data_IF_334740752192
#
_entry.id   IF_334740752192
#
_cell.length_a   1.000
_cell.length_b   1.000
_cell.length_c   1.000
_cell.angle_alpha   90.00
_cell.angle_beta   90.00
_cell.angle_gamma   90.00
#
_symmetry.space_group_name_H-M   'P 1'
#
loop_
_entity.id
_entity.type
_entity.pdbx_description
1 polymer ?
#
# COMPACT_ATOMS: atom_id res chain seq x y z
N UNK A 1 16.29 -14.04 6.57
CA UNK A 1 17.38 -13.09 5.35
C UNK A 1 16.66 -11.75 6.31
N UNK A 2 17.49 -10.82 6.48
CA UNK A 2 16.84 -9.79 6.58
C UNK A 2 17.29 -8.74 5.54
N UNK A 3 16.32 -8.60 4.53
CA UNK A 3 16.57 -7.97 3.67
C UNK A 3 16.20 -6.41 3.79
N UNK A 4 15.80 -5.93 4.88
CA UNK A 4 15.41 -4.84 4.98
C UNK A 4 15.65 -4.16 6.23
N UNK A 5 16.26 -4.53 6.80
CA UNK A 5 17.46 -4.37 8.17
C UNK A 5 17.74 -3.34 8.29
N UNK A 6 17.69 -2.42 9.48
CA UNK A 6 17.40 -0.84 9.54
C UNK A 6 17.11 0.42 8.31
N UNK A 7 16.50 -0.38 7.27
CA UNK A 7 15.36 0.82 6.53
C UNK A 7 14.21 0.93 7.67
N UNK A 8 13.98 2.28 7.39
CA UNK A 8 12.59 2.41 7.55
C UNK A 8 11.27 2.95 7.00
N UNK A 9 10.45 2.40 7.50
CA UNK A 9 9.94 1.83 6.34
C UNK A 9 8.37 2.48 6.96
N UNK A 10 7.89 3.28 5.91
CA UNK A 10 6.34 3.77 6.38
C UNK A 10 5.19 2.97 5.55
N UNK A 11 4.55 2.80 6.24
CA UNK A 11 3.18 1.68 5.59
C UNK A 11 1.59 2.34 6.04
N UNK A 12 0.78 3.17 5.05
CA UNK A 12 -0.11 3.75 5.40
C UNK A 12 -1.63 2.62 5.43
N UNK A 13 -2.52 2.37 6.13
CA UNK A 13 -3.26 1.50 6.08
C UNK A 13 -2.99 0.15 6.76
N UNK A 14 -1.85 0.56 7.74
CA UNK A 14 -0.55 -0.36 8.02
C UNK A 14 -1.25 -1.26 9.56
N UNK A 15 -2.61 -1.14 9.68
CA UNK A 15 -3.11 -1.45 11.16
C UNK A 15 -4.45 -2.60 10.84
N UNK A 16 -4.33 -3.19 9.67
CA UNK A 16 -5.26 -4.19 9.04
C UNK A 16 -5.21 -4.91 7.70
N UNK A 17 -5.43 -6.03 7.63
CA UNK A 17 -5.51 -6.40 6.30
C UNK A 17 -3.87 -6.94 5.73
N UNK A 18 -3.48 -6.00 4.60
CA UNK A 18 -2.69 -6.17 3.69
C UNK A 18 -1.45 -5.63 4.14
N UNK A 19 -2.08 -4.34 4.65
CA UNK A 19 -0.87 -3.62 5.86
C UNK A 19 -0.74 -3.90 6.78
N UNK A 20 -1.45 -4.44 7.54
CA UNK A 20 -0.60 -5.22 8.87
C UNK A 20 0.29 -6.48 7.98
N UNK A 21 0.02 -7.29 7.26
CA UNK A 21 0.60 -8.38 7.16
C UNK A 21 1.99 -8.27 6.66
N UNK A 22 1.84 -6.48 5.71
CA UNK A 22 3.01 -6.19 4.98
C UNK A 22 4.06 -5.29 6.53
N UNK A 23 3.65 -4.63 7.27
CA UNK A 23 4.12 -4.47 8.23
C UNK A 23 4.67 -5.40 9.36
N UNK A 24 3.99 -6.52 9.48
CA UNK A 24 4.67 -7.75 10.03
C UNK A 24 5.93 -8.19 9.10
N UNK A 25 5.98 -8.71 7.65
CA UNK A 25 6.38 -9.15 6.92
C UNK A 25 8.11 -7.80 7.49
N UNK A 26 7.71 -6.95 7.28
CA UNK A 26 8.49 -6.22 7.39
C UNK A 26 9.95 -6.28 8.54
N UNK A 27 9.03 -5.93 9.52
CA UNK A 27 9.46 -6.72 10.64
C UNK A 27 10.26 -8.10 10.78
N UNK A 28 9.77 -8.82 10.23
CA UNK A 28 10.77 -10.25 10.60
C UNK A 28 12.12 -9.85 9.56
N UNK A 29 11.50 -8.84 8.66
CA UNK A 29 13.06 -8.99 7.31
C UNK A 29 13.97 -7.66 7.88
N UNK A 30 13.94 -7.04 9.64
CA UNK A 30 14.92 -6.28 10.44
C UNK A 30 14.49 -4.79 9.81
N UNK A 31 13.11 -4.28 9.12
CA UNK A 31 12.72 -2.58 9.29
C UNK A 31 12.66 -2.42 10.45
N UNK A 32 12.55 -0.71 10.61
CA UNK A 32 11.87 -0.80 11.61
C UNK A 32 10.99 0.49 10.71
N UNK A 33 9.55 -0.35 11.54
CA UNK A 33 8.53 0.25 10.87
C UNK A 33 7.53 1.05 11.68
N UNK A 34 7.13 1.80 10.58
CA UNK A 34 5.96 3.17 10.72
C UNK A 34 4.84 2.73 10.34
N UNK A 35 3.79 2.52 11.57
CA UNK A 35 2.37 2.08 11.61
C UNK A 35 2.00 3.42 11.54
N UNK A 36 0.91 3.65 10.05
CA UNK A 36 0.21 4.91 9.78
C UNK A 36 -1.43 4.29 9.61
N UNK A 37 -2.48 4.68 10.58
CA UNK A 37 -3.55 4.51 9.91
C UNK A 37 -4.75 5.22 11.01
N UNK A 38 -5.72 5.35 10.88
CA UNK A 38 -6.99 6.26 11.64
C UNK A 38 -7.30 6.07 12.80
N UNK A 39 -6.72 4.59 13.47
CA UNK A 39 -7.11 4.37 14.53
C UNK A 39 -6.48 3.72 15.90
N UNK A 40 -6.08 5.16 16.73
CA UNK A 40 -5.08 4.92 17.61
C UNK A 40 -4.80 2.94 18.16
N UNK A 41 -6.09 2.19 18.81
CA UNK A 41 -5.93 1.42 19.12
C UNK A 41 -5.74 0.08 18.15
N UNK A 42 -6.14 0.24 17.65
CA UNK A 42 -5.64 -0.83 15.95
C UNK A 42 -4.03 -0.69 15.76
N UNK A 43 -3.52 0.54 15.68
CA UNK A 43 -1.84 1.02 15.66
C UNK A 43 -1.32 0.59 16.59
N UNK A 44 -1.70 1.08 18.22
CA UNK A 44 -1.19 0.59 19.20
C UNK A 44 -1.06 -1.18 19.17
N UNK A 45 -1.62 -1.93 18.45
CA UNK A 45 -1.98 -3.15 18.38
C UNK A 45 -0.95 -4.21 17.70
N UNK A 46 -1.39 -3.34 16.42
CA UNK A 46 -0.29 -3.41 14.86
C UNK A 46 1.49 -3.06 15.50
N UNK A 47 1.55 -1.83 16.12
CA UNK A 47 2.87 -1.70 16.59
C UNK A 47 3.25 -3.51 17.68
N UNK A 48 2.77 -3.22 18.96
CA UNK A 48 2.67 -4.81 19.77
C UNK A 48 3.10 -5.63 19.08
N UNK A 49 2.37 -6.04 17.77
CA UNK A 49 2.87 -7.22 17.09
C UNK A 49 3.99 -7.08 16.06
N UNK A 50 4.45 -6.28 15.55
CA UNK A 50 5.85 -5.72 15.24
C UNK A 50 6.49 -5.75 16.01
N UNK A 51 6.47 -5.50 17.31
CA UNK A 51 7.63 -5.64 18.46
C UNK A 51 7.92 -7.42 19.08
N UNK A 52 6.60 -7.53 19.32
CA UNK A 52 6.82 -9.26 19.35
C UNK A 52 7.77 -10.27 18.40
N UNK A 53 8.33 -9.42 17.21
CA UNK A 53 9.09 -9.97 16.29
C UNK A 53 10.49 -9.46 16.43
N UNK A 54 11.03 -8.93 17.28
CA UNK A 54 12.14 -8.05 18.07
C UNK A 54 12.44 -7.03 16.94
N UNK A 55 11.03 -6.62 16.22
CA UNK A 55 11.60 -5.09 15.35
C UNK A 55 10.91 -3.91 15.84
N UNK A 56 12.00 -2.98 15.93
CA UNK A 56 11.90 -1.38 16.44
C UNK A 56 10.47 -0.86 15.48
N UNK A 57 9.28 -0.47 16.05
CA UNK A 57 8.06 -0.01 15.37
C UNK A 57 7.71 1.25 16.10
N UNK A 58 7.28 2.10 15.02
CA UNK A 58 6.37 3.23 16.04
C UNK A 58 4.50 3.29 15.44
N UNK A 59 3.98 3.94 15.82
CA UNK A 59 2.27 4.26 15.14
C UNK A 59 2.53 5.28 15.53
N UNK A 60 1.52 5.82 14.55
CA UNK A 60 0.68 7.29 13.90
C UNK A 60 -0.49 7.05 13.27
N UNK A 61 -1.10 8.22 14.22
CA UNK A 61 -2.52 8.50 13.79
C UNK A 61 -2.22 9.56 12.46
N UNK A 62 -2.49 8.84 11.01
CA UNK A 62 -2.39 9.57 9.47
C UNK A 62 -3.71 9.44 8.81
N UNK A 63 -4.53 10.41 8.69
CA UNK A 63 -5.37 10.41 7.70
C UNK A 63 -4.53 10.67 6.40
N UNK A 64 -4.51 10.15 4.99
CA UNK A 64 -3.89 10.47 4.09
C UNK A 64 -4.86 11.79 3.26
N UNK A 65 -5.71 11.55 3.56
CA UNK A 65 -6.30 12.64 2.68
C UNK A 65 -6.19 14.56 3.56
N UNK A 66 -5.64 14.08 4.75
CA UNK A 66 -5.08 15.18 5.20
C UNK A 66 -3.77 15.91 5.03
N UNK A 67 -3.70 16.42 4.39
CA UNK A 67 -1.82 16.92 3.91
C UNK A 67 -0.94 17.01 4.90
N UNK A 68 -1.74 18.38 5.64
CA UNK A 68 -1.10 18.66 6.78
C UNK A 68 -0.80 17.56 8.20
N UNK A 69 -1.52 16.66 8.10
CA UNK A 69 -1.20 15.87 8.95
C UNK A 69 -0.28 14.74 8.42
N UNK A 70 -0.40 14.15 7.41
CA UNK A 70 0.70 13.67 6.33
C UNK A 70 2.29 14.33 6.36
N UNK A 71 1.92 15.93 6.23
CA UNK A 71 3.73 16.69 6.58
C UNK A 71 3.97 16.37 7.98
N UNK A 72 3.62 16.56 8.94
CA UNK A 72 3.58 16.44 9.99
C UNK A 72 4.03 15.10 10.76
N UNK A 73 3.48 13.71 10.30
CA UNK A 73 3.89 13.24 10.70
C UNK A 73 5.06 12.19 9.76
N UNK A 74 5.63 12.70 8.35
CA UNK A 74 6.76 12.55 7.92
C UNK A 74 7.88 13.15 8.53
N UNK A 75 7.40 14.46 8.93
CA UNK A 75 8.55 15.13 9.86
C UNK A 75 8.83 14.64 10.93
N UNK A 76 7.95 14.13 11.96
CA UNK A 76 8.20 13.50 13.00
C UNK A 76 9.01 11.83 12.69
N UNK A 77 8.98 11.33 11.65
CA UNK A 77 9.59 10.26 11.09
C UNK A 77 10.99 10.84 11.37
N UNK A 78 11.14 11.95 10.12
CA UNK A 78 12.32 12.08 9.82
C UNK A 78 13.16 12.91 11.31
N UNK A 79 12.75 13.17 11.96
CA UNK A 79 13.23 13.75 12.83
C UNK A 79 13.68 12.48 14.20
N UNK A 80 12.99 11.64 14.09
CA UNK A 80 13.34 10.75 14.82
C UNK A 80 14.37 9.15 14.69
N UNK A 81 14.61 9.47 13.17
CA UNK A 81 15.12 7.98 12.22
C UNK A 81 16.34 8.98 11.51
N UNK A 82 16.40 10.35 11.08
CA UNK A 82 17.13 10.54 10.23
C UNK A 82 16.58 10.81 8.84
N UNK A 83 15.79 9.59 8.43
CA UNK A 83 15.99 8.79 7.61
C UNK A 83 14.46 8.43 7.35
N UNK A 84 14.27 8.06 5.57
CA UNK A 84 12.80 7.15 5.37
C UNK A 84 13.52 6.57 3.92
N UNK A 85 13.22 5.05 4.72
CA UNK A 85 13.85 4.31 3.11
C UNK A 85 12.95 3.58 2.19
N UNK A 86 11.35 3.52 2.74
CA UNK A 86 10.27 2.84 1.96
C UNK A 86 9.29 3.33 2.55
N UNK A 87 8.52 4.32 1.15
CA UNK A 87 7.11 4.29 1.54
C UNK A 87 5.96 3.06 1.26
N UNK A 88 5.03 2.37 1.59
CA UNK A 88 3.96 1.81 1.09
C UNK A 88 2.82 2.68 1.20
N UNK A 89 2.31 3.10 -0.06
CA UNK A 89 1.32 3.55 0.00
C UNK A 89 0.20 2.42 -0.22
N UNK A 90 -0.31 2.16 1.12
CA UNK A 90 -1.46 0.78 1.26
C UNK A 90 -2.83 1.23 1.55
N UNK A 91 -3.05 2.49 2.09
CA UNK A 91 -4.36 2.98 2.33
C UNK A 91 -5.58 3.42 1.16
N UNK A 92 -6.68 2.42 1.51
CA UNK A 92 -7.39 2.84 0.55
C UNK A 92 -9.20 2.11 1.02
N UNK A 93 -10.06 2.56 0.23
CA UNK A 93 -11.27 2.46 0.16
C UNK A 93 -12.07 1.79 -0.67
N UNK A 94 -13.07 1.47 -0.78
CA UNK A 94 -14.45 1.45 -1.73
C UNK A 94 -15.47 1.55 -1.53
N UNK A 95 -16.46 2.31 -2.13
CA UNK A 95 -18.07 2.40 -1.79
C UNK A 95 -18.04 2.42 -3.50
N UNK A 96 -18.76 1.10 -3.81
CA UNK A 96 -19.51 0.50 -5.05
C UNK A 96 -20.64 1.20 -5.37
N UNK A 97 -20.97 1.27 -6.51
CA UNK A 97 -21.98 1.25 -6.52
C UNK A 97 -21.86 1.60 -8.66
N UNK A 98 -23.23 1.28 -8.87
CA UNK A 98 -23.18 1.45 -10.82
C UNK A 98 -23.28 2.99 -11.06
N UNK A 99 -22.41 3.09 -12.51
CA UNK A 99 -22.41 4.06 -12.66
C UNK A 99 -23.70 5.38 -12.70
N UNK A 100 -24.77 4.75 -13.25
CA UNK A 100 -25.96 5.15 -12.78
C UNK A 100 -26.58 6.20 -11.63
N UNK A 101 -25.46 5.09 -10.35
CA UNK A 101 -26.33 5.24 -9.13
C UNK A 101 -25.02 5.51 -8.18
N UNK A 102 -24.03 6.14 -8.96
CA UNK A 102 -22.75 6.60 -7.76
C UNK A 102 -23.09 8.00 -7.55
N UNK A 103 -23.48 8.34 -6.17
CA UNK A 103 -23.16 9.45 -6.22
C UNK A 103 -21.57 10.45 -5.86
N UNK A 104 -21.51 11.47 -6.07
CA UNK A 104 -20.52 12.48 -6.11
C UNK A 104 -19.71 11.97 -4.92
N UNK A 105 -20.16 12.15 -3.20
CA UNK A 105 -19.48 11.55 -2.29
C UNK A 105 -19.02 10.98 -2.62
N UNK A 106 -19.74 9.45 -2.63
CA UNK A 106 -18.95 8.03 -3.11
C UNK A 106 -17.66 8.12 -3.95
N UNK A 107 -17.85 8.82 -5.08
CA UNK A 107 -16.62 9.23 -6.03
C UNK A 107 -15.40 10.14 -5.34
N UNK A 108 -15.58 11.34 -4.82
CA UNK A 108 -15.01 12.24 -4.27
C UNK A 108 -13.77 11.31 -3.00
N UNK A 109 -14.75 10.49 -2.38
CA UNK A 109 -14.28 9.97 -1.30
C UNK A 109 -13.34 9.04 -1.71
N UNK A 110 -13.39 8.38 -2.86
CA UNK A 110 -12.52 7.22 -3.01
C UNK A 110 -11.23 7.67 -3.72
N UNK A 111 -11.42 8.84 -4.45
CA UNK A 111 -10.52 9.62 -5.12
C UNK A 111 -9.43 10.17 -4.34
N UNK A 112 -10.39 10.87 -3.40
CA UNK A 112 -9.53 11.36 -2.13
C UNK A 112 -8.52 10.43 -1.27
N UNK A 113 -9.28 9.54 -0.66
CA UNK A 113 -8.22 8.58 -0.07
C UNK A 113 -7.64 7.59 -0.91
N UNK A 114 -7.54 6.90 -2.35
CA UNK A 114 -7.11 6.18 -3.03
C UNK A 114 -6.32 6.71 -4.00
N UNK A 115 -6.52 7.81 -4.12
CA UNK A 115 -5.49 8.88 -5.60
C UNK A 115 -4.83 9.78 -4.66
N UNK A 116 -5.71 10.86 -4.30
CA UNK A 116 -5.17 12.17 -3.57
C UNK A 116 -4.06 11.70 -2.36
N UNK A 117 -4.62 10.99 -1.24
CA UNK A 117 -3.94 10.39 -0.35
C UNK A 117 -2.32 9.78 -0.87
N UNK A 118 -2.40 8.73 -1.74
CA UNK A 118 -1.28 8.58 -2.05
C UNK A 118 0.23 9.22 -2.92
N UNK A 119 -0.68 10.37 -3.98
CA UNK A 119 -0.03 11.62 -4.11
C UNK A 119 0.47 12.19 -2.58
N UNK A 120 0.34 12.69 -1.48
CA UNK A 120 0.18 13.60 -0.72
C UNK A 120 1.15 12.83 0.58
N UNK A 121 1.35 11.18 0.16
CA UNK A 121 2.61 10.84 1.07
C UNK A 121 3.35 10.89 -0.01
N UNK A 122 3.73 10.33 -1.10
CA UNK A 122 4.64 9.92 -1.95
C UNK A 122 5.57 11.60 -2.22
N UNK A 123 4.51 12.70 -2.37
CA UNK A 123 5.08 14.08 -2.09
C UNK A 123 6.25 14.55 -0.88
N UNK A 124 5.73 14.03 -0.04
CA UNK A 124 5.49 14.02 1.84
C UNK A 124 6.73 13.73 1.88
N UNK A 125 7.08 12.65 0.88
CA UNK A 125 8.87 11.69 1.43
C UNK A 125 9.77 11.90 -0.03
N UNK A 126 9.37 12.55 -0.44
CA UNK A 126 10.26 12.54 -1.97
C UNK A 126 11.35 13.70 -1.84
N UNK A 127 11.50 14.59 -1.25
CA UNK A 127 12.36 15.74 -0.71
C UNK A 127 13.91 14.68 0.15
N UNK A 128 12.88 14.24 1.04
CA UNK A 128 13.80 13.27 1.90
C UNK A 128 14.47 12.20 0.97
N UNK A 129 14.10 11.64 0.41
CA UNK A 129 14.72 10.31 -0.34
C UNK A 129 15.35 10.75 -1.29
N UNK A 130 15.17 11.95 -2.14
CA UNK A 130 16.30 12.64 -2.86
C UNK A 130 17.49 13.06 -2.12
N UNK A 131 17.49 13.71 -0.83
CA UNK A 131 18.48 14.03 -0.22
C UNK A 131 19.21 13.03 0.28
N UNK A 132 18.71 11.40 0.24
CA UNK A 132 19.49 10.27 0.63
C UNK A 132 19.80 9.98 -0.46
N UNK A 133 19.65 10.50 -1.83
CA UNK A 133 20.13 9.41 -3.02
C UNK A 133 19.49 8.39 -3.43
N UNK A 134 18.38 8.08 -2.60
CA UNK A 134 17.97 6.30 -2.36
C UNK A 134 17.12 6.37 -1.63
N UNK A 135 15.99 5.78 -2.30
CA UNK A 135 14.27 5.39 -1.52
C UNK A 135 13.65 4.06 -2.49
N UNK A 136 12.65 4.15 -1.82
CA UNK A 136 11.66 3.18 -2.43
C UNK A 136 10.04 3.70 -2.52
N UNK A 137 9.17 3.71 -3.12
CA UNK A 137 8.13 4.15 -3.12
C UNK A 137 7.28 3.20 -3.72
N UNK A 138 6.22 2.51 -2.94
CA UNK A 138 5.33 1.14 -3.19
C UNK A 138 4.00 1.47 -3.03
N UNK A 139 3.40 1.23 -4.32
CA UNK A 139 2.06 1.95 -5.02
C UNK A 139 0.78 0.65 -4.31
N UNK A 140 -0.06 0.62 -3.83
CA UNK A 140 -1.26 -0.18 -3.97
C UNK A 140 -2.10 0.30 -4.66
N UNK A 141 -1.80 -0.80 -5.86
CA UNK A 141 -2.88 -0.82 -7.29
C UNK A 141 -3.85 -1.53 -6.91
N UNK A 142 -4.19 -2.34 -8.11
CA UNK A 142 -5.18 -3.44 -8.14
C UNK A 142 -6.08 -3.85 -9.64
N UNK A 143 -5.94 -5.43 -9.39
CA UNK A 143 -6.26 -5.73 -11.00
C UNK A 143 -7.59 -5.02 -11.48
N UNK A 144 -8.57 -4.43 -10.50
CA UNK A 144 -9.62 -3.71 -11.08
C UNK A 144 -9.23 -2.19 -11.35
N UNK A 145 -7.76 -1.68 -11.39
CA UNK A 145 -6.89 -1.17 -12.20
C UNK A 145 -6.66 -0.89 -13.18
N UNK A 146 -6.31 -2.19 -13.65
CA UNK A 146 -5.81 -2.67 -14.73
C UNK A 146 -6.87 -3.02 -15.76
N UNK A 147 -8.22 -3.81 -15.48
CA UNK A 147 -9.07 -4.24 -16.13
C UNK A 147 -10.48 -3.90 -16.46
N UNK A 148 -10.81 -3.22 -14.99
CA UNK A 148 -11.82 -2.24 -14.38
C UNK A 148 -12.77 -3.40 -13.87
N UNK A 149 -13.81 -3.21 -13.15
CA UNK A 149 -14.64 -4.14 -12.24
C UNK A 149 -15.86 -3.27 -12.15
N UNK A 150 -16.97 -4.32 -12.55
CA UNK A 150 -18.54 -3.49 -12.39
C UNK A 150 -18.84 -2.90 -11.20
N UNK A 151 -19.83 -2.10 -11.08
CA UNK A 151 -20.01 -1.25 -10.00
C UNK A 151 -18.72 -0.16 -9.29
N UNK A 152 -17.41 -0.16 -9.73
CA UNK A 152 -16.44 0.48 -8.87
C UNK A 152 -15.60 1.51 -9.84
N UNK A 153 -16.29 2.34 -10.86
CA UNK A 153 -16.10 3.39 -11.61
C UNK A 153 -14.67 4.22 -11.07
N UNK A 154 -15.25 5.09 -9.73
CA UNK A 154 -14.39 5.66 -8.71
C UNK A 154 -12.83 4.53 -8.35
N UNK A 155 -12.81 3.46 -7.84
CA UNK A 155 -11.96 2.61 -7.42
C UNK A 155 -11.22 2.31 -8.44
N UNK A 156 -12.01 1.88 -9.56
CA UNK A 156 -11.09 1.13 -11.06
C UNK A 156 -10.17 2.80 -11.28
N UNK A 157 -10.83 4.01 -11.33
CA UNK A 157 -10.40 5.13 -11.78
C UNK A 157 -8.76 5.57 -11.13
N UNK A 158 -9.38 5.40 -9.77
CA UNK A 158 -8.54 5.84 -8.99
C UNK A 158 -7.19 4.55 -8.74
N UNK A 159 -7.65 3.75 -9.13
CA UNK A 159 -6.18 2.16 -8.74
C UNK A 159 -5.45 2.70 -9.97
N UNK A 160 -6.46 2.93 -11.30
CA UNK A 160 -5.41 3.37 -13.24
C UNK A 160 -4.60 4.66 -12.79
N UNK A 161 -5.31 5.00 -11.83
CA UNK A 161 -4.11 6.39 -11.73
C UNK A 161 -3.22 6.45 -10.70
N UNK A 162 -3.36 5.83 -9.80
CA UNK A 162 -2.05 5.10 -9.35
C UNK A 162 -0.57 4.23 -9.82
N UNK A 163 -1.62 3.67 -11.03
CA UNK A 163 -0.62 2.98 -12.04
C UNK A 163 0.18 4.45 -13.14
N UNK A 164 -0.65 5.26 -13.40
CA UNK A 164 -0.30 6.30 -13.83
C UNK A 164 1.13 7.16 -13.06
N UNK A 165 0.66 7.35 -11.80
CA UNK A 165 1.89 7.73 -10.66
C UNK A 165 3.21 7.06 -10.54
N UNK A 166 2.96 5.79 -10.87
CA UNK A 166 3.73 4.95 -10.62
C UNK A 166 4.84 4.89 -11.94
N UNK A 167 4.04 4.85 -13.28
CA UNK A 167 4.64 5.09 -14.37
C UNK A 167 5.93 6.99 -14.24
N UNK A 168 4.78 7.85 -14.07
CA UNK A 168 5.61 9.14 -14.39
C UNK A 168 6.86 9.00 -13.20
N UNK A 169 6.77 9.03 -12.03
CA UNK A 169 7.08 9.35 -10.49
C UNK A 169 8.60 8.01 -10.83
N UNK A 170 8.52 6.95 -11.41
CA UNK A 170 9.87 6.19 -12.22
C UNK A 170 10.79 6.70 -12.46
N UNK A 171 10.28 7.76 -13.73
CA UNK A 171 11.02 8.80 -14.52
C UNK A 171 11.42 9.74 -13.86
N UNK A 172 10.86 10.45 -12.93
CA UNK A 172 10.98 11.62 -12.70
C UNK A 172 11.94 11.55 -11.18
N UNK A 173 11.52 10.52 -10.31
CA UNK A 173 12.68 10.38 -9.08
C UNK A 173 14.08 9.13 -9.39
N UNK A 174 14.11 8.29 -11.13
CA UNK A 174 14.71 7.06 -10.97
C UNK A 174 16.13 8.08 -10.86
N UNK A 175 16.45 8.82 -11.93
CA UNK A 175 17.69 9.67 -11.64
C UNK A 175 18.32 9.62 -10.58
N UNK A 176 17.41 10.24 -9.37
CA UNK A 176 17.69 10.12 -8.10
C UNK A 176 17.79 8.68 -7.50
N UNK A 177 17.82 8.11 -7.99
CA UNK A 177 18.33 6.90 -7.24
C UNK A 177 17.02 6.31 -6.01
N UNK A 178 16.03 7.13 -6.69
CA UNK A 178 14.58 6.22 -6.17
C UNK A 178 13.75 5.32 -6.91
N UNK A 179 13.40 4.36 -6.56
CA UNK A 179 12.51 3.66 -6.82
C UNK A 179 11.31 3.61 -7.11
N UNK A 180 10.40 3.33 -8.19
CA UNK A 180 8.39 3.61 -7.71
C UNK A 180 8.12 2.41 -8.95
N UNK A 181 7.41 1.52 -7.65
CA UNK A 181 6.56 0.23 -8.47
C UNK A 181 5.02 0.23 -7.91
N UNK A 182 4.09 -0.52 -8.36
CA UNK A 182 2.99 -0.57 -7.86
C UNK A 182 3.08 -2.35 -7.94
N UNK A 183 1.72 -2.74 -6.37
CA UNK A 183 1.63 -4.43 -6.67
C UNK A 183 0.08 -4.06 -7.06
N UNK A 184 -0.42 -4.90 -7.68
CA UNK A 184 -1.88 -4.66 -8.48
C UNK A 184 -2.29 -6.16 -7.79
N UNK A 185 -2.87 -6.49 -6.39
CA UNK A 185 -3.53 -7.71 -6.00
C UNK A 185 -5.20 -7.89 -6.71
N UNK A 186 -5.29 -9.09 -6.43
CA UNK A 186 -6.51 -9.63 -7.37
C UNK A 186 -7.34 -9.63 -5.58
N UNK A 187 -7.87 -10.62 -5.87
CA UNK A 187 -8.75 -11.24 -4.42
C UNK A 187 -8.38 -11.75 -3.22
N UNK A 188 -8.14 -11.23 -2.24
CA UNK A 188 -7.53 -11.65 -1.12
C UNK A 188 -8.31 -11.28 0.31
N UNK A 189 -7.87 -12.18 0.77
CA UNK A 189 -8.24 -12.55 2.26
C UNK A 189 -8.25 -11.36 3.31
N UNK A 190 -9.12 -10.44 2.93
CA UNK A 190 -8.91 -8.75 4.00
C UNK A 190 -10.51 -9.40 5.21
N UNK A 191 -10.27 -8.30 6.24
CA UNK A 191 -11.66 -8.18 7.08
C UNK A 191 -12.73 -7.74 6.59
N UNK A 192 -12.37 -7.63 4.94
CA UNK A 192 -13.45 -6.28 4.13
C UNK A 192 -14.18 -7.76 3.87
N UNK A 193 -13.23 -9.07 3.21
CA UNK A 193 -14.11 -10.43 2.87
C UNK A 193 -15.01 -10.78 4.23
N UNK A 194 -14.92 -11.26 5.55
CA UNK A 194 -15.59 -11.54 6.42
C UNK A 194 -17.04 -11.33 6.60
N UNK A 195 -17.19 -10.37 5.93
CA UNK A 195 -18.40 -9.69 5.58
C UNK A 195 -19.24 -10.67 4.23
N UNK A 196 -18.69 -11.16 3.63
CA UNK A 196 -19.16 -11.57 2.47
C UNK A 196 -19.97 -12.91 2.23
N UNK A 197 -21.34 -13.56 2.08
CA UNK A 197 -21.91 -14.93 1.90
C UNK A 197 -20.63 -16.09 1.01
N UNK A 198 -20.63 -17.18 1.79
CA UNK A 198 -19.61 -17.93 1.14
C UNK A 198 -20.21 -18.48 -0.22
N UNK A 199 -21.32 -18.48 -0.38
CA UNK A 199 -21.30 -18.61 -2.20
C UNK A 199 -20.98 -17.31 -3.43
N UNK A 200 -20.58 -16.38 -2.06
CA UNK A 200 -19.77 -15.67 -3.80
C UNK A 200 -18.51 -15.71 -3.81
N UNK A 201 -17.90 -15.92 -2.55
CA UNK A 201 -16.46 -16.42 -1.95
C UNK A 201 -16.56 -17.40 -2.79
N UNK A 202 -17.05 -18.72 -3.01
CA UNK A 202 -16.94 -19.43 -3.70
C UNK A 202 -16.78 -18.95 -5.26
N UNK A 203 -17.74 -18.44 -5.76
CA UNK A 203 -17.61 -17.96 -6.85
C UNK A 203 -16.46 -16.88 -7.57
N UNK A 204 -15.88 -16.35 -6.12
CA UNK A 204 -15.20 -15.41 -6.52
C UNK A 204 -13.66 -15.88 -6.59
N UNK A 205 -13.30 -17.32 -5.70
CA UNK A 205 -13.08 -18.24 -6.23
C UNK A 205 -12.57 -18.91 -7.62
N UNK A 206 -13.72 -19.15 -7.82
CA UNK A 206 -14.19 -19.71 -9.19
C UNK A 206 -13.29 -19.18 -10.28
N UNK A 207 -13.45 -18.06 -10.55
CA UNK A 207 -12.42 -16.98 -11.14
C UNK A 207 -10.99 -17.36 -11.30
N UNK A 208 -10.47 -17.01 -10.17
CA UNK A 208 -8.73 -17.47 -9.93
C UNK A 208 -8.36 -18.67 -10.49
N UNK A 209 -7.83 -18.59 -11.46
CA UNK A 209 -6.83 -19.70 -11.56
C UNK A 209 -6.15 -20.86 -11.22
N UNK A 210 -5.72 -19.93 -9.59
CA UNK A 210 -5.15 -20.75 -8.99
C UNK A 210 -6.19 -21.30 -7.91
N UNK A 211 -7.94 -21.28 -8.03
CA UNK A 211 -8.70 -21.74 -7.73
C UNK A 211 -9.17 -21.59 -5.90
N UNK A 212 -7.99 -20.49 -5.86
CA UNK A 212 -8.22 -20.11 -4.08
C UNK A 212 -8.09 -18.39 -4.18
N UNK A 213 -8.33 -17.84 -2.79
CA UNK A 213 -8.44 -16.79 -2.70
C UNK A 213 -7.42 -16.43 -2.44
N UNK A 214 -6.06 -15.35 -2.62
CA UNK A 214 -4.71 -15.06 -2.01
C UNK A 214 -4.87 -14.34 -0.60
N UNK A 215 -3.52 -14.98 -0.19
CA UNK A 215 -3.72 -14.22 1.20
C UNK A 215 -2.36 -13.04 1.49
N UNK A 216 -3.34 -12.35 2.34
CA UNK A 216 -1.96 -10.86 2.69
C UNK A 216 -0.84 -10.78 2.58
N UNK A 217 -0.35 -12.00 3.34
CA UNK A 217 0.71 -12.48 3.32
C UNK A 217 1.76 -12.50 1.70
N UNK A 218 0.95 -13.16 1.04
CA UNK A 218 1.51 -13.25 -0.48
C UNK A 218 1.36 -11.79 -1.34
N UNK A 219 1.20 -11.01 -0.55
CA UNK A 219 1.01 -9.33 -0.90
C UNK A 219 2.54 -9.14 -0.16
N UNK A 220 2.71 -8.59 0.80
CA UNK A 220 3.65 -8.52 1.54
C UNK A 220 4.73 -9.00 1.18
N UNK A 221 4.95 -10.43 0.61
CA UNK A 221 5.55 -10.89 0.33
C UNK A 221 6.72 -10.05 -0.98
N UNK A 222 5.84 -9.23 -2.25
CA UNK A 222 5.87 -9.22 -3.01
C UNK A 222 6.41 -7.76 -2.57
N UNK A 223 6.07 -7.41 -1.62
CA UNK A 223 6.41 -5.34 -1.17
C UNK A 223 8.04 -5.91 -0.76
N UNK A 224 7.64 -6.86 0.15
CA UNK A 224 9.17 -7.16 1.03
C UNK A 224 10.56 -7.21 0.01
N UNK A 225 9.94 -8.14 -1.51
CA UNK A 225 11.22 -8.41 -1.95
C UNK A 225 11.28 -6.45 -2.95
N UNK A 226 10.41 -5.94 -3.63
CA UNK A 226 10.19 -4.90 -4.10
C UNK A 226 11.46 -3.46 -3.22
N UNK A 227 11.22 -3.54 -1.92
CA UNK A 227 11.51 -2.68 -1.04
C UNK A 227 13.34 -2.95 -0.86
N UNK A 228 13.37 -4.19 -1.05
CA UNK A 228 14.94 -4.92 -1.07
C UNK A 228 15.56 -4.88 -2.05
N UNK A 229 16.77 -4.46 -1.82
CA UNK A 229 18.14 -4.60 -2.41
C UNK A 229 18.00 -5.95 -3.74
N UNK A 230 17.63 -6.52 -3.49
CA UNK A 230 17.25 -7.73 -4.70
C UNK A 230 16.70 -7.39 -5.61
N UNK A 231 15.69 -6.00 -5.78
CA UNK A 231 15.20 -5.45 -6.18
C UNK A 231 15.13 -4.13 -7.64
N UNK A 232 16.83 -4.02 -7.14
CA UNK A 232 17.57 -2.95 -7.99
C UNK A 232 17.62 -2.18 -8.88
N UNK A 233 17.22 -3.25 -9.62
CA UNK A 233 16.56 -2.88 -11.26
C UNK A 233 15.00 -3.08 -11.43
N UNK A 234 14.48 -3.36 -10.43
CA UNK A 234 12.75 -3.18 -11.27
C UNK A 234 12.59 -1.58 -10.48
N UNK A 235 11.88 -0.31 -11.66
CA UNK A 235 11.59 0.21 -11.54
C UNK A 235 10.28 0.71 -12.56
N UNK A 236 9.40 1.47 -12.37
CA UNK A 236 8.15 1.70 -13.07
C UNK A 236 7.24 0.21 -12.96
N UNK A 237 7.36 -0.86 -12.37
CA UNK A 237 6.90 -2.03 -12.69
C UNK A 237 5.44 -2.17 -12.13
N UNK A 238 4.39 -2.64 -12.47
CA UNK A 238 3.55 -2.98 -11.99
C UNK A 238 2.85 -4.51 -11.85
N UNK A 239 3.13 -5.39 -10.26
CA UNK A 239 2.86 -6.55 -10.19
C UNK A 239 2.16 -7.14 -9.96
N UNK A 240 0.94 -7.90 -10.66
CA UNK A 240 -0.07 -8.47 -10.51
C UNK A 240 0.40 -9.56 -9.66
N UNK A 241 -0.43 -9.77 -8.44
CA UNK A 241 -0.66 -10.50 -7.11
C UNK A 241 -1.85 -11.10 -7.24
N UNK A 242 -2.41 -12.05 -7.94
CA UNK A 242 -4.03 -12.02 -8.52
C UNK A 242 -3.73 -13.97 -8.06
N UNK A 243 -3.32 -14.65 -8.50
CA UNK A 243 -3.51 -15.88 -9.23
C UNK A 243 -3.47 -16.24 -9.76
N UNK A 244 -3.45 -15.31 -11.14
CA UNK A 244 -3.87 -15.30 -12.73
C UNK A 244 -4.87 -14.76 -12.84
N UNK A 245 -5.79 -14.12 -11.83
CA UNK A 245 -7.04 -13.93 -12.24
C UNK A 245 -7.04 -12.47 -13.12
N UNK A 246 -8.28 -12.87 -14.58
CA UNK A 246 -8.88 -11.57 -15.12
C UNK A 246 -9.93 -11.14 -14.73
N UNK A 247 -10.61 -10.48 -15.05
CA UNK A 247 -11.41 -9.55 -14.28
C UNK A 247 -12.30 -9.43 -15.88
#
# INVERSE_FOLDING_TARGET
MQRLKNKVCLITGAAQGIGLATALKFAREGAIVVVCDLKQAAIDDAVKQCEALDAQAVGHVMDVTQRAMVDAVVGKVKAQFGRIDVLVNNAGITQDARLQKMTLEQFDRVIDVNLRGVFHCAQAVADTMVAQGKGVILNASSVVGIYGNFGQTNYAASKFGVIGFTKTWSRELGPKGIRVNAVAPGFVVTPILATIPDNVLKDMESRVPLKRLGQPEEIANVYAFLASDEASYVNGAVIEVSGGMTV
#
